data_IF_081550822696
#
_entry.id   IF_081550822696
#
_cell.length_a   1.000
_cell.length_b   1.000
_cell.length_c   1.000
_cell.angle_alpha   90.00
_cell.angle_beta   90.00
_cell.angle_gamma   90.00
#
_symmetry.space_group_name_H-M   'P 1'
#
loop_
_entity.id
_entity.type
_entity.pdbx_description
1 polymer ?
#
# COMPACT_ATOMS: atom_id res chain seq x y z
N UNK A 1 -11.67 6.63 16.95
CA UNK A 1 -11.20 7.20 15.62
C UNK A 1 -10.97 8.00 15.46
N UNK A 2 -9.59 9.02 16.31
CA UNK A 2 -9.57 9.91 15.91
C UNK A 2 -9.52 10.35 14.57
N UNK A 3 -10.31 11.21 14.06
CA UNK A 3 -10.64 11.30 12.72
C UNK A 3 -9.84 12.39 12.00
N UNK A 4 -8.74 11.82 11.82
CA UNK A 4 -7.24 12.34 11.02
C UNK A 4 -7.94 12.77 9.25
N UNK A 5 -9.01 12.91 9.37
CA UNK A 5 -10.11 13.18 7.79
C UNK A 5 -10.73 14.18 7.76
N UNK A 6 -10.81 15.30 9.61
CA UNK A 6 -11.56 16.01 9.30
C UNK A 6 -11.94 17.43 8.78
N UNK A 7 -11.14 17.64 7.27
CA UNK A 7 -11.16 18.68 7.09
C UNK A 7 -11.56 18.38 5.72
N UNK A 8 -11.84 17.27 4.90
CA UNK A 8 -12.45 16.76 3.87
C UNK A 8 -13.65 16.17 3.43
N UNK A 9 -14.36 16.33 3.69
CA UNK A 9 -15.71 15.87 3.82
C UNK A 9 -16.28 16.15 2.14
N UNK A 10 -16.01 17.19 1.49
CA UNK A 10 -16.21 17.77 -0.03
C UNK A 10 -16.24 16.97 -1.33
N UNK A 11 -14.25 16.17 -0.87
CA UNK A 11 -14.34 15.41 -2.41
C UNK A 11 -14.92 14.31 -2.38
N UNK A 12 -15.38 14.05 -3.90
CA UNK A 12 -16.12 12.72 -3.84
C UNK A 12 -15.63 11.49 -4.02
N UNK A 13 -14.08 11.82 -4.25
CA UNK A 13 -13.20 10.35 -3.13
C UNK A 13 -13.14 10.62 -2.04
N UNK A 14 -13.82 11.04 -1.19
CA UNK A 14 -13.76 10.77 0.60
C UNK A 14 -13.84 9.57 0.78
N UNK A 15 -15.29 8.88 0.31
CA UNK A 15 -16.09 8.09 1.10
C UNK A 15 -15.37 7.12 0.37
N UNK A 16 -15.02 6.62 -1.01
CA UNK A 16 -14.23 5.50 -1.02
C UNK A 16 -12.73 5.04 -0.83
N UNK A 17 -12.03 6.94 -0.04
CA UNK A 17 -11.10 6.37 -0.03
C UNK A 17 -11.06 5.82 1.65
N UNK A 18 -11.60 6.40 2.44
CA UNK A 18 -12.27 6.11 3.86
C UNK A 18 -12.11 4.68 3.75
N UNK A 19 -13.10 4.19 3.15
CA UNK A 19 -13.77 2.74 2.83
C UNK A 19 -12.30 1.68 2.41
N UNK A 20 -11.60 2.31 1.74
CA UNK A 20 -10.13 1.54 1.35
C UNK A 20 -9.39 1.39 2.61
N UNK A 21 -9.06 2.59 3.21
CA UNK A 21 -8.22 2.75 4.46
C UNK A 21 -8.96 1.96 5.33
N UNK A 22 -10.41 1.62 6.01
CA UNK A 22 -10.99 0.74 7.17
C UNK A 22 -10.80 -0.91 6.84
N UNK A 23 -10.39 -0.78 5.26
CA UNK A 23 -10.95 -2.20 5.32
C UNK A 23 -8.90 -2.81 5.20
N UNK A 24 -7.73 -1.85 5.21
CA UNK A 24 -6.67 -2.20 4.66
C UNK A 24 -6.14 -2.34 6.71
N UNK A 25 -6.37 -1.10 7.54
CA UNK A 25 -6.03 -0.64 8.20
C UNK A 25 -6.85 -1.03 9.73
N UNK A 26 -7.82 -1.51 9.30
CA UNK A 26 -8.80 -1.58 10.30
C UNK A 26 -9.37 -0.50 11.29
N UNK A 27 -9.97 -1.08 12.76
CA UNK A 27 -10.52 0.37 13.68
C UNK A 27 -8.73 0.68 14.47
N UNK A 28 -7.48 0.18 14.44
CA UNK A 28 -6.65 0.48 14.69
C UNK A 28 -6.15 1.84 14.78
N UNK A 29 -5.72 2.79 15.81
CA UNK A 29 -5.27 4.24 16.03
C UNK A 29 -4.04 3.78 15.10
N UNK A 30 -3.99 4.91 14.20
CA UNK A 30 -2.74 5.50 13.25
C UNK A 30 -2.77 6.94 13.38
N UNK A 31 -1.51 7.13 12.76
CA UNK A 31 -1.04 8.71 12.57
C UNK A 31 -1.09 8.63 11.32
N UNK A 32 -2.62 9.68 10.55
CA UNK A 32 -2.27 9.31 9.39
C UNK A 32 -1.72 10.88 8.83
N UNK A 33 -0.76 11.28 7.73
CA UNK A 33 -0.67 12.28 7.20
C UNK A 33 -1.59 12.75 5.97
N UNK A 34 -2.13 13.73 5.64
CA UNK A 34 -2.90 13.95 4.36
C UNK A 34 -1.40 15.01 3.45
N UNK A 35 -1.27 14.91 2.36
CA UNK A 35 -1.02 15.73 1.64
C UNK A 35 -1.99 16.06 0.26
N UNK A 36 -2.49 17.64 0.62
CA UNK A 36 -3.68 17.89 -0.49
C UNK A 36 -2.65 18.81 -0.75
N UNK A 37 -3.40 18.78 -2.78
CA UNK A 37 -2.67 19.79 -3.91
C UNK A 37 -3.90 20.71 -4.00
N UNK A 38 -3.87 21.72 -4.08
CA UNK A 38 -5.02 22.80 -3.81
C UNK A 38 -5.77 22.80 -5.82
N UNK A 39 -5.12 22.02 -6.62
CA UNK A 39 -5.64 21.53 -7.63
C UNK A 39 -6.65 20.40 -7.89
N UNK A 40 -7.90 20.33 -8.43
CA UNK A 40 -9.23 19.60 -8.06
C UNK A 40 -8.57 18.16 -8.96
N UNK A 41 -7.46 18.46 -9.97
CA UNK A 41 -7.23 17.21 -10.94
C UNK A 41 -6.14 16.22 -10.25
N UNK A 42 -5.41 17.03 -8.88
CA UNK A 42 -4.35 16.17 -8.04
C UNK A 42 -4.98 14.91 -6.92
N UNK A 43 -4.39 13.66 -7.03
CA UNK A 43 -4.40 12.47 -6.22
C UNK A 43 -4.67 13.70 -5.12
N UNK A 44 -5.70 12.99 -4.35
CA UNK A 44 -5.42 13.06 -2.66
C UNK A 44 -4.79 11.92 -2.10
N UNK A 45 -3.69 12.15 -1.51
CA UNK A 45 -3.30 11.02 -0.88
C UNK A 45 -2.64 11.44 0.38
N UNK A 46 -3.27 9.83 0.92
CA UNK A 46 -2.80 9.92 2.55
C UNK A 46 -1.93 8.22 3.37
N UNK A 47 -0.82 9.24 3.47
CA UNK A 47 0.37 8.18 4.33
C UNK A 47 0.01 7.83 5.70
N UNK A 48 0.40 7.31 6.38
CA UNK A 48 0.33 6.45 7.47
C UNK A 48 1.26 5.61 8.22
N UNK A 49 1.66 5.30 8.83
CA UNK A 49 1.98 3.83 9.75
C UNK A 49 1.50 3.10 10.29
N UNK A 50 1.47 1.85 10.02
CA UNK A 50 0.89 0.38 10.86
C UNK A 50 1.71 -0.32 11.33
N UNK A 51 1.40 -0.13 12.65
CA UNK A 51 2.54 -1.31 13.63
C UNK A 51 1.69 -2.62 13.58
N UNK A 52 2.18 -3.66 13.22
CA UNK A 52 1.58 -5.19 13.23
C UNK A 52 3.11 -5.88 13.35
N UNK A 53 2.52 -6.69 14.89
CA UNK A 53 3.75 -8.20 15.23
C UNK A 53 5.09 -7.26 15.44
N UNK A 54 5.87 -6.02 16.12
CA UNK A 54 6.58 -5.65 16.35
C UNK A 54 7.17 -5.15 14.56
N UNK A 55 6.57 -4.87 13.67
CA UNK A 55 7.15 -4.57 12.60
C UNK A 55 6.39 -3.07 11.74
N UNK A 56 6.92 -1.62 11.73
CA UNK A 56 6.27 -0.76 10.90
C UNK A 56 6.26 -0.98 9.56
N UNK A 57 4.97 -0.43 9.30
CA UNK A 57 4.74 -0.57 7.52
C UNK A 57 4.16 0.76 7.35
N UNK A 58 5.08 1.47 6.31
CA UNK A 58 4.22 2.68 5.20
C UNK A 58 3.49 2.36 4.30
N UNK A 59 2.24 3.13 4.67
CA UNK A 59 1.09 2.79 3.92
C UNK A 59 0.77 4.27 3.31
N UNK A 60 0.49 4.12 1.73
CA UNK A 60 -0.15 5.34 0.80
C UNK A 60 -1.46 4.92 0.47
N UNK A 61 -2.53 5.71 0.68
CA UNK A 61 -3.49 5.43 -0.29
C UNK A 61 -3.74 6.97 -0.90
N UNK A 62 -3.80 6.97 -2.46
CA UNK A 62 -4.16 7.84 -3.32
C UNK A 62 -5.40 7.42 -4.08
N UNK A 63 -6.26 8.55 -3.97
CA UNK A 63 -7.76 8.58 -4.78
C UNK A 63 -7.34 9.65 -6.21
N UNK A 64 -7.85 8.86 -7.08
CA UNK A 64 -8.15 10.31 -7.95
C UNK A 64 -9.56 9.48 -9.13
N UNK A 65 -10.01 10.43 -9.89
CA UNK A 65 -10.84 10.97 -10.16
C UNK A 65 -10.79 10.15 -11.90
N UNK A 66 -11.62 9.52 -11.81
CA UNK A 66 -11.97 8.70 -13.13
C UNK A 66 -13.10 8.89 -14.25
N UNK A 67 -13.59 9.30 -15.27
CA UNK A 67 -14.74 9.63 -15.91
C UNK A 67 -15.71 9.35 -14.31
N UNK A 68 -15.93 10.80 -13.74
CA UNK A 68 -16.76 10.99 -12.30
C UNK A 68 -16.93 9.75 -11.88
N UNK A 69 -15.81 8.48 -11.59
CA UNK A 69 -15.44 7.46 -10.30
C UNK A 69 -14.41 7.90 -9.77
N UNK A 70 -14.55 7.30 -8.81
CA UNK A 70 -13.25 7.29 -7.65
C UNK A 70 -12.03 6.24 -7.78
N UNK A 71 -11.17 6.17 -7.92
CA UNK A 71 -10.20 4.54 -7.82
C UNK A 71 -9.39 5.14 -7.45
N UNK A 72 -9.42 3.85 -5.82
CA UNK A 72 -8.48 4.07 -4.94
C UNK A 72 -7.41 3.15 -5.09
N UNK A 73 -6.26 3.68 -5.17
CA UNK A 73 -4.70 2.75 -5.09
C UNK A 73 -4.36 2.81 -3.20
N UNK A 74 -3.71 1.64 -2.92
CA UNK A 74 -3.00 1.65 -1.66
C UNK A 74 -1.70 1.16 -2.04
N UNK A 75 -0.60 1.68 -1.56
CA UNK A 75 0.85 1.08 -1.50
C UNK A 75 1.41 0.90 -0.15
N UNK A 76 1.37 -0.31 0.16
CA UNK A 76 1.90 -0.33 1.50
C UNK A 76 3.68 -1.18 1.71
N UNK A 77 4.48 0.00 2.26
CA UNK A 77 5.54 -0.58 2.01
C UNK A 77 6.16 -0.99 3.73
N UNK A 78 7.33 -2.22 3.63
CA UNK A 78 7.64 -2.64 4.98
C UNK A 78 9.26 -3.23 4.25
N UNK A 79 9.54 -4.14 5.29
CA UNK A 79 11.10 -4.20 5.77
C UNK A 79 10.98 -6.02 6.40
N UNK A 80 11.46 -7.21 5.76
CA UNK A 80 11.67 -7.76 6.63
C UNK A 80 13.40 -8.35 6.68
N UNK A 81 13.98 -8.49 7.60
CA UNK A 81 15.36 -9.16 8.20
C UNK A 81 15.55 -10.47 7.98
N UNK A 82 15.38 -10.53 6.60
CA UNK A 82 15.76 -12.06 5.68
C UNK A 82 15.32 -11.71 4.04
N UNK A 83 17.08 -12.41 3.26
CA UNK A 83 16.88 -12.66 2.17
C UNK A 83 15.21 -12.52 1.44
N UNK A 84 14.71 -11.81 -0.21
CA UNK A 84 13.28 -11.88 -0.83
C UNK A 84 13.28 -13.54 -1.09
N UNK A 85 14.57 -14.43 -1.16
CA UNK A 85 13.83 -15.58 -1.58
C UNK A 85 13.51 -16.23 -0.57
N UNK A 86 13.93 -15.92 0.78
CA UNK A 86 13.17 -16.71 2.11
C UNK A 86 11.91 -16.06 2.33
N UNK A 87 11.73 -14.42 2.14
CA UNK A 87 10.33 -14.05 2.23
C UNK A 87 8.96 -14.17 1.08
N UNK A 88 9.94 -14.64 0.21
CA UNK A 88 8.84 -15.42 -1.16
C UNK A 88 8.29 -16.81 -0.52
N UNK A 89 9.37 -17.90 -0.20
CA UNK A 89 8.77 -18.98 -0.04
C UNK A 89 8.10 -19.33 1.21
N UNK A 90 8.33 -18.05 2.29
CA UNK A 90 7.44 -18.17 3.58
C UNK A 90 6.28 -17.32 3.40
N UNK A 91 6.35 -15.87 3.37
CA UNK A 91 4.96 -14.66 3.39
C UNK A 91 4.47 -15.21 1.67
N UNK A 92 5.04 -15.32 0.94
CA UNK A 92 4.51 -14.95 -0.09
C UNK A 92 4.74 -16.06 -1.03
N UNK A 93 4.30 -17.45 -0.65
CA UNK A 93 4.53 -18.79 -0.97
C UNK A 93 2.87 -19.16 -1.91
N UNK A 94 2.16 -18.52 -1.53
CA UNK A 94 0.87 -18.70 -2.43
C UNK A 94 0.75 -17.70 -3.75
N UNK A 95 1.79 -16.59 -3.69
CA UNK A 95 1.37 -15.71 -4.82
C UNK A 95 2.30 -16.24 -6.26
N UNK A 96 1.60 -15.79 -7.12
CA UNK A 96 2.21 -16.29 -8.51
C UNK A 96 3.26 -15.25 -9.41
N UNK A 97 4.88 -15.72 -9.39
CA UNK A 97 5.33 -14.90 -10.11
C UNK A 97 4.95 -14.42 -10.93
N UNK A 98 5.27 -13.21 -11.51
CA UNK A 98 5.07 -12.19 -12.69
C UNK A 98 5.88 -11.93 -13.40
N UNK A 99 7.34 -11.50 -13.07
CA UNK A 99 8.39 -11.36 -13.74
C UNK A 99 9.34 -10.75 -12.44
N UNK A 100 10.53 -10.01 -12.93
CA UNK A 100 11.74 -9.54 -12.50
C UNK A 100 11.52 -8.26 -13.07
N UNK A 101 11.91 -6.96 -12.14
CA UNK A 101 11.82 -5.93 -12.81
C UNK A 101 13.48 -5.44 -13.07
N UNK A 102 14.41 -5.62 -12.41
CA UNK A 102 16.36 -6.00 -12.23
C UNK A 102 16.33 -7.06 -11.42
N UNK A 103 17.43 -7.50 -11.32
CA UNK A 103 18.68 -8.17 -10.94
C UNK A 103 18.32 -8.58 -9.65
N UNK A 104 17.43 -7.73 -8.61
CA UNK A 104 16.94 -8.23 -7.53
C UNK A 104 15.68 -7.96 -6.81
N UNK A 105 14.55 -7.55 -7.88
CA UNK A 105 13.62 -6.85 -7.60
C UNK A 105 12.45 -7.90 -8.46
N UNK A 106 12.09 -8.59 -7.48
CA UNK A 106 10.80 -9.46 -8.03
C UNK A 106 9.30 -8.70 -8.16
N UNK A 107 8.78 -9.39 -9.08
CA UNK A 107 6.99 -9.28 -9.51
C UNK A 107 6.56 -10.20 -8.82
N UNK A 108 5.39 -10.08 -8.03
CA UNK A 108 4.45 -11.24 -7.68
C UNK A 108 3.06 -10.69 -8.05
N UNK A 109 2.34 -11.24 -8.46
CA UNK A 109 0.76 -11.43 -7.74
C UNK A 109 -0.15 -11.90 -6.87
N UNK A 110 -1.11 -11.67 -6.54
CA UNK A 110 -2.34 -12.40 -5.07
C UNK A 110 -2.80 -13.71 -6.67
N UNK A 111 -2.64 -14.99 -6.26
CA UNK A 111 -3.05 -15.74 -7.26
C UNK A 111 -4.78 -15.50 -7.03
N UNK A 112 -5.55 -14.79 -6.04
CA UNK A 112 -7.41 -14.73 -6.12
C UNK A 112 -7.45 -13.10 -6.79
N UNK A 113 -6.77 -12.46 -6.93
CA UNK A 113 -7.02 -10.88 -7.10
C UNK A 113 -5.74 -10.28 -7.95
N UNK A 114 -5.99 -10.52 -9.75
CA UNK A 114 -4.48 -9.99 -10.14
C UNK A 114 -4.65 -8.54 -9.59
N UNK A 115 -5.06 -7.92 -9.43
CA UNK A 115 -4.46 -6.13 -8.85
C UNK A 115 -4.25 -6.11 -7.49
N UNK A 116 -4.10 -7.22 -6.79
CA UNK A 116 -2.86 -7.47 -5.52
C UNK A 116 -1.50 -7.52 -6.88
N UNK A 117 -0.03 -6.78 -6.27
CA UNK A 117 0.59 -6.96 -6.90
C UNK A 117 1.91 -6.50 -5.89
N UNK A 118 3.15 -7.42 -5.64
CA UNK A 118 3.54 -7.04 -4.24
C UNK A 118 5.37 -6.81 -5.61
N UNK A 119 6.16 -6.48 -4.95
CA UNK A 119 7.16 -6.09 -5.37
C UNK A 119 8.09 -6.19 -4.24
N UNK A 120 9.50 -7.37 -4.46
CA UNK A 120 10.19 -7.89 -3.31
C UNK A 120 11.97 -7.29 -3.92
N UNK A 121 12.08 -6.21 -3.20
CA UNK A 121 13.59 -6.14 -3.23
C UNK A 121 14.85 -6.02 -2.35
N UNK A 122 15.75 -7.11 -2.91
CA UNK A 122 16.99 -7.26 -1.94
C UNK A 122 17.71 -6.22 -1.67
N UNK A 123 18.17 -5.62 -0.18
CA UNK A 123 18.69 -4.84 0.28
C UNK A 123 20.24 -5.30 -0.59
N UNK A 124 20.88 -4.00 -0.89
CA UNK A 124 22.38 -3.91 -1.49
C UNK A 124 23.66 -5.08 -0.70
N UNK A 125 23.13 -5.28 0.24
CA UNK A 125 23.59 -6.26 1.37
C UNK A 125 23.08 -7.62 1.66
N UNK A 126 22.01 -7.64 1.26
CA UNK A 126 21.00 -9.01 1.02
C UNK A 126 20.50 -9.58 2.38
N UNK A 127 20.68 -8.22 3.37
CA UNK A 127 20.17 -8.50 4.90
C UNK A 127 18.49 -8.68 4.96
N UNK A 128 18.08 -7.94 3.87
CA UNK A 128 16.54 -7.26 3.88
C UNK A 128 16.15 -7.49 2.65
N UNK A 129 14.76 -7.81 2.72
CA UNK A 129 14.07 -7.70 1.73
C UNK A 129 12.86 -6.40 1.91
N UNK A 130 12.76 -5.14 1.23
CA UNK A 130 11.97 -4.03 1.10
C UNK A 130 10.81 -5.24 0.01
N UNK A 131 9.92 -4.97 0.63
CA UNK A 131 8.37 -5.84 -0.33
C UNK A 131 7.55 -3.87 0.05
N UNK A 132 6.81 -3.58 -1.35
CA UNK A 132 5.85 -3.07 -1.34
C UNK A 132 4.27 -3.88 -2.25
N UNK A 133 3.54 -3.71 -1.00
CA UNK A 133 2.12 -4.46 -1.85
C UNK A 133 1.39 -3.23 -2.22
N UNK A 134 0.53 -3.57 -3.54
CA UNK A 134 0.15 -2.79 -4.09
C UNK A 134 -1.51 -3.17 -4.21
N UNK A 135 -2.55 -2.34 -3.84
CA UNK A 135 -3.81 -2.96 -4.03
C UNK A 135 -4.65 -1.48 -4.85
N UNK A 136 -5.25 -2.31 -5.66
CA UNK A 136 -6.21 -1.09 -6.56
C UNK A 136 -7.28 -1.44 -6.05
N UNK A 137 -8.28 -0.51 -6.07
CA UNK A 137 -10.28 -0.86 -5.62
C UNK A 137 -11.14 -0.13 -6.34
#
# INVERSE_FOLDING_TARGET
MEKVLINHNDSLCYAPLVSAAEKIISKKTHRLMTTLNNDSNEPVVISGVIEYKDRQSHINFAAILVNGQCRVKSTESFTFKLPCITVRQEVFKKWQMKGILNNTTLVLAHSRDAKQIAYLSDASDGSYCLVSRHNQF
#
